data_IF_797630693864
#
_entry.id   IF_797630693864
#
_cell.length_a   1.000
_cell.length_b   1.000
_cell.length_c   1.000
_cell.angle_alpha   90.00
_cell.angle_beta   90.00
_cell.angle_gamma   90.00
#
_symmetry.space_group_name_H-M   'P 1'
#
loop_
_entity.id
_entity.type
_entity.pdbx_description
1 polymer ?
#
# COMPACT_ATOMS: atom_id res chain seq x y z
N UNK A 1 -64.75 27.82 -9.74
CA UNK A 1 -63.31 28.05 -10.18
C UNK A 1 -62.46 28.74 -9.96
N UNK A 2 -61.48 28.90 -9.74
CA UNK A 2 -60.15 28.30 -9.72
C UNK A 2 -59.74 27.61 -8.41
N UNK A 3 -58.68 26.85 -8.64
CA UNK A 3 -57.51 26.59 -7.77
C UNK A 3 -56.36 27.17 -7.65
N UNK A 4 -55.41 26.89 -6.30
CA UNK A 4 -53.90 26.93 -6.84
C UNK A 4 -53.47 26.29 -4.83
N UNK A 5 -53.05 25.42 -4.65
CA UNK A 5 -52.39 24.92 -3.68
C UNK A 5 -50.81 25.86 -3.87
N UNK A 6 -50.16 25.72 -2.17
CA UNK A 6 -48.75 25.86 -1.96
C UNK A 6 -48.71 24.85 -0.39
N UNK A 7 -47.76 23.69 -1.06
CA UNK A 7 -47.31 23.01 -0.01
C UNK A 7 -46.07 23.54 -0.24
N UNK A 8 -45.30 24.13 0.87
CA UNK A 8 -44.19 24.26 0.61
C UNK A 8 -43.38 23.21 1.94
N UNK A 9 -42.90 22.27 1.42
CA UNK A 9 -41.89 20.98 2.03
C UNK A 9 -40.36 21.38 1.74
N UNK A 10 -39.56 22.58 2.90
CA UNK A 10 -38.11 22.70 2.67
C UNK A 10 -37.72 21.40 3.46
N UNK A 11 -36.90 20.57 2.63
CA UNK A 11 -35.86 19.28 2.93
C UNK A 11 -34.87 20.29 2.64
N UNK A 12 -34.29 20.30 3.81
CA UNK A 12 -32.71 20.12 3.56
C UNK A 12 -31.96 19.16 4.29
N UNK A 13 -31.28 18.54 2.51
CA UNK A 13 -29.96 17.60 3.02
C UNK A 13 -28.49 18.25 3.45
N UNK A 14 -28.66 17.98 4.30
CA UNK A 14 -27.07 18.23 5.41
C UNK A 14 -26.17 16.99 4.52
N UNK A 15 -25.40 17.71 3.61
CA UNK A 15 -24.06 16.69 2.96
C UNK A 15 -23.30 16.72 4.06
N UNK A 16 -23.39 15.67 5.08
CA UNK A 16 -21.78 15.72 5.53
C UNK A 16 -21.18 15.33 4.73
N UNK A 17 -20.01 15.77 4.34
CA UNK A 17 -19.17 15.94 3.80
C UNK A 17 -18.07 15.44 4.66
N UNK A 18 -17.60 13.86 5.31
CA UNK A 18 -17.02 13.61 5.93
C UNK A 18 -15.88 14.03 5.40
N UNK A 19 -14.68 15.00 5.80
CA UNK A 19 -13.34 15.01 5.53
C UNK A 19 -12.57 14.45 6.57
N UNK A 20 -12.55 13.08 5.62
CA UNK A 20 -11.85 11.77 6.35
C UNK A 20 -10.03 12.48 6.23
N UNK A 21 -9.65 13.10 6.98
CA UNK A 21 -8.32 14.38 7.09
C UNK A 21 -7.41 13.21 7.38
N UNK A 22 -6.43 13.07 6.10
CA UNK A 22 -5.63 12.80 5.54
C UNK A 22 -4.48 12.51 7.00
N UNK A 23 -4.56 11.25 7.59
CA UNK A 23 -3.10 10.88 8.68
C UNK A 23 -2.16 11.23 7.96
N UNK A 24 -0.53 11.84 8.60
CA UNK A 24 0.44 12.28 8.06
C UNK A 24 1.09 11.03 8.18
N UNK A 25 1.40 10.87 7.33
CA UNK A 25 2.48 9.60 6.96
C UNK A 25 3.58 9.18 8.07
N UNK A 26 3.05 8.14 8.56
CA UNK A 26 4.28 7.56 9.99
C UNK A 26 5.29 6.71 9.48
N UNK A 27 6.11 6.67 10.23
CA UNK A 27 7.44 5.87 10.19
C UNK A 27 7.23 4.54 10.80
N UNK A 28 7.30 3.93 10.01
CA UNK A 28 7.18 2.28 10.07
C UNK A 28 8.26 1.74 11.00
N UNK A 29 7.92 0.44 11.55
CA UNK A 29 8.07 -0.23 12.66
C UNK A 29 7.66 -1.54 12.55
N UNK A 30 8.51 -2.50 12.33
CA UNK A 30 8.58 -3.48 12.53
C UNK A 30 8.39 -4.53 13.41
N UNK A 31 7.22 -5.30 14.03
CA UNK A 31 7.52 -5.88 15.16
C UNK A 31 7.92 -7.54 14.81
N UNK A 32 8.08 -8.24 13.51
CA UNK A 32 7.74 -9.32 13.45
C UNK A 32 9.16 -9.38 12.25
N UNK A 33 10.16 -9.62 12.86
CA UNK A 33 11.62 -9.90 12.79
C UNK A 33 11.82 -10.99 12.05
N UNK A 34 10.31 -11.62 11.17
CA UNK A 34 10.54 -12.53 10.20
C UNK A 34 9.48 -11.97 8.84
N UNK A 35 9.30 -11.18 8.69
CA UNK A 35 8.68 -10.04 7.66
C UNK A 35 9.20 -10.28 6.27
N UNK A 36 8.34 -10.56 4.80
CA UNK A 36 8.90 -10.49 4.06
C UNK A 36 8.94 -9.07 3.72
N UNK A 37 10.31 -8.39 3.46
CA UNK A 37 10.81 -7.20 2.46
C UNK A 37 11.15 -7.20 1.56
N UNK A 38 11.03 -6.28 0.50
CA UNK A 38 10.91 -6.68 -1.11
C UNK A 38 11.11 -5.17 -1.20
N UNK A 39 12.08 -4.85 -2.30
CA UNK A 39 12.32 -3.67 -2.78
C UNK A 39 11.91 -3.80 -4.25
N UNK A 40 10.78 -2.66 -4.36
CA UNK A 40 10.46 -2.46 -6.02
C UNK A 40 11.10 -1.29 -6.06
N UNK A 41 12.34 -1.69 -7.21
CA UNK A 41 12.83 -0.85 -7.80
C UNK A 41 12.41 -0.13 -8.85
N UNK A 42 11.55 -0.47 -9.83
CA UNK A 42 10.70 0.27 -10.39
C UNK A 42 9.10 -0.47 -10.74
N UNK A 43 8.55 -0.22 -12.10
CA UNK A 43 7.56 -1.25 -12.95
C UNK A 43 7.86 -2.68 -13.27
N UNK A 44 9.47 -3.18 -13.15
CA UNK A 44 9.29 -4.08 -13.76
C UNK A 44 10.23 -5.12 -13.32
N UNK A 45 11.40 -4.74 -11.83
CA UNK A 45 12.25 -4.88 -11.44
C UNK A 45 11.78 -4.65 -9.99
N UNK A 46 12.63 -5.96 -9.11
CA UNK A 46 12.45 -5.54 -7.83
C UNK A 46 13.34 -6.86 -7.17
N UNK A 47 13.71 -6.91 -6.02
CA UNK A 47 14.50 -7.92 -5.17
C UNK A 47 14.12 -7.89 -3.90
N UNK A 48 13.77 -9.14 -3.39
CA UNK A 48 13.56 -9.79 -1.38
C UNK A 48 15.01 -9.03 -0.75
N UNK A 49 14.77 -8.31 0.01
CA UNK A 49 15.85 -8.13 1.08
C UNK A 49 15.85 -9.17 2.49
N UNK A 50 15.16 -9.36 3.16
CA UNK A 50 14.33 -10.58 3.54
C UNK A 50 13.10 -11.39 3.62
N UNK A 51 13.43 -12.64 3.88
CA UNK A 51 14.36 -13.08 4.89
C UNK A 51 15.66 -13.69 4.35
N UNK A 52 15.34 -14.32 2.99
CA UNK A 52 16.86 -14.40 2.24
C UNK A 52 16.58 -13.87 0.78
N UNK A 53 17.83 -12.32 1.12
CA UNK A 53 17.99 -11.69 0.22
C UNK A 53 18.03 -12.24 -1.23
N UNK A 54 17.50 -11.99 -2.54
CA UNK A 54 17.57 -11.91 -3.61
C UNK A 54 18.80 -11.40 -4.83
N UNK A 55 18.65 -12.06 -6.42
CA UNK A 55 19.02 -10.45 -7.44
C UNK A 55 17.80 -9.90 -7.42
N UNK A 56 17.99 -8.62 -7.83
CA UNK A 56 17.48 -7.82 -8.77
C UNK A 56 17.20 -9.03 -9.73
N UNK A 57 15.53 -9.04 -10.03
CA UNK A 57 14.73 -9.86 -10.77
C UNK A 57 13.33 -9.65 -11.43
N UNK A 58 12.56 -9.96 -12.09
CA UNK A 58 11.63 -9.59 -12.55
C UNK A 58 10.20 -9.62 -11.40
N UNK A 59 9.12 -9.13 -11.22
CA UNK A 59 8.56 -8.71 -10.25
C UNK A 59 7.77 -10.28 -10.24
N UNK A 60 6.87 -11.01 -11.99
CA UNK A 60 6.65 -11.73 -11.91
C UNK A 60 7.46 -13.13 -10.89
N UNK A 61 8.88 -13.05 -11.61
CA UNK A 61 10.17 -13.86 -10.75
C UNK A 61 9.85 -14.20 -9.25
N UNK A 62 9.96 -12.68 -8.89
CA UNK A 62 9.75 -12.85 -7.29
C UNK A 62 8.77 -13.23 -6.77
N UNK A 63 7.62 -13.01 -7.66
CA UNK A 63 6.60 -13.66 -6.71
C UNK A 63 6.32 -15.14 -6.87
N UNK A 64 6.80 -15.96 -7.75
CA UNK A 64 7.15 -17.17 -7.51
C UNK A 64 8.06 -17.71 -6.44
N UNK A 65 8.97 -17.04 -6.23
CA UNK A 65 10.20 -16.99 -4.87
C UNK A 65 9.14 -17.03 -4.07
N UNK A 66 8.38 -15.97 -3.99
CA UNK A 66 7.83 -15.46 -2.52
C UNK A 66 6.86 -16.96 -2.16
N UNK A 67 6.02 -17.54 -3.08
CA UNK A 67 5.11 -19.10 -2.68
C UNK A 67 6.17 -19.87 -2.09
N UNK A 68 7.20 -19.84 -2.45
CA UNK A 68 8.24 -21.19 -1.49
C UNK A 68 8.49 -20.59 0.16
N UNK A 69 8.38 -19.13 -0.31
CA UNK A 69 9.08 -19.23 1.58
C UNK A 69 7.63 -19.47 2.76
N UNK A 70 8.39 -20.18 4.03
CA UNK A 70 7.70 -20.04 4.77
C UNK A 70 6.61 -19.15 4.91
N UNK A 71 5.25 -18.58 5.11
CA UNK A 71 3.88 -18.06 5.35
C UNK A 71 4.87 -16.95 6.10
N UNK A 72 4.82 -15.88 6.39
CA UNK A 72 5.00 -14.77 7.11
C UNK A 72 3.70 -14.22 7.45
N UNK A 73 3.17 -13.67 8.45
CA UNK A 73 2.29 -12.62 8.35
C UNK A 73 1.99 -11.34 7.44
N UNK A 74 3.46 -10.63 7.70
CA UNK A 74 3.96 -9.53 7.22
C UNK A 74 4.47 -9.22 6.29
N UNK A 75 4.31 -8.74 5.20
CA UNK A 75 4.86 -8.04 3.87
C UNK A 75 4.94 -6.93 3.60
N UNK A 76 6.52 -6.32 3.18
CA UNK A 76 6.86 -4.91 2.92
C UNK A 76 7.27 -4.78 1.87
N UNK A 77 6.55 -4.11 1.48
CA UNK A 77 7.07 -3.24 -0.12
C UNK A 77 7.69 -2.21 0.04
N UNK A 78 8.71 -1.76 -0.14
CA UNK A 78 9.35 -0.48 -0.31
C UNK A 78 9.23 -0.07 -1.77
N UNK A 79 8.70 0.74 -2.00
CA UNK A 79 8.50 1.28 -3.16
C UNK A 79 9.76 2.27 -3.68
N UNK A 80 10.60 2.05 -3.90
CA UNK A 80 12.25 3.07 -4.55
C UNK A 80 12.52 3.00 -5.35
N UNK A 81 12.64 4.98 -5.52
CA UNK A 81 12.82 6.24 -6.55
C UNK A 81 10.84 6.62 -6.37
N UNK A 82 10.38 6.36 -5.36
CA UNK A 82 9.21 6.77 -5.15
C UNK A 82 9.08 8.12 -5.33
N UNK A 83 8.32 9.15 -6.04
CA UNK A 83 8.80 10.77 -5.91
C UNK A 83 7.68 11.31 -5.02
N UNK A 84 6.39 10.73 -5.53
CA UNK A 84 5.20 12.05 -5.02
C UNK A 84 5.06 11.75 -3.17
N UNK A 85 4.98 13.08 -2.57
CA UNK A 85 5.06 13.19 -1.41
C UNK A 85 4.05 12.53 -0.40
N UNK A 86 2.88 11.74 -1.06
CA UNK A 86 1.89 11.09 -0.93
C UNK A 86 1.55 10.20 -2.01
N UNK A 87 0.41 9.25 -1.57
CA UNK A 87 -0.14 8.41 -2.27
C UNK A 87 -1.03 9.26 -3.14
N UNK A 88 -0.27 8.73 -4.73
CA UNK A 88 -0.67 9.70 -5.75
C UNK A 88 -0.79 8.30 -7.14
N UNK A 89 -0.66 8.72 -8.32
CA UNK A 89 -0.97 7.66 -9.60
C UNK A 89 0.50 7.22 -9.38
N UNK A 90 1.56 7.11 -9.40
CA UNK A 90 2.82 6.25 -9.32
C UNK A 90 2.77 5.33 -8.15
N UNK A 91 2.00 5.76 -7.30
CA UNK A 91 1.65 4.42 -6.15
C UNK A 91 0.71 3.27 -6.50
N UNK A 92 -0.65 3.84 -7.08
CA UNK A 92 -1.33 3.31 -7.92
C UNK A 92 -1.25 2.04 -8.79
N UNK A 93 -0.03 2.78 -9.97
CA UNK A 93 0.27 1.83 -10.47
C UNK A 93 1.31 0.66 -10.30
N UNK A 94 2.11 1.09 -8.91
CA UNK A 94 3.50 -0.01 -8.30
C UNK A 94 2.95 -0.92 -7.67
N UNK A 95 1.83 -0.19 -6.95
CA UNK A 95 1.46 -1.07 -5.56
C UNK A 95 0.23 -2.23 -5.99
N UNK A 96 -0.70 -2.02 -6.89
CA UNK A 96 -2.09 -3.34 -7.09
C UNK A 96 -1.14 -4.29 -7.15
N UNK A 97 -0.17 -4.52 -8.25
CA UNK A 97 0.08 -5.78 -8.28
C UNK A 97 0.46 -6.49 -6.86
N UNK A 98 1.40 -5.80 -5.95
CA UNK A 98 1.79 -6.68 -5.33
C UNK A 98 0.60 -6.63 -4.07
N UNK A 99 -0.10 -5.62 -3.87
CA UNK A 99 -1.29 -6.18 -3.20
C UNK A 99 -1.98 -7.02 -3.43
N UNK A 100 -1.95 -7.42 -4.66
CA UNK A 100 -3.06 -8.56 -4.78
C UNK A 100 -2.74 -9.80 -5.05
N UNK A 101 -1.37 -9.93 -5.39
CA UNK A 101 -0.32 -11.31 -5.41
C UNK A 101 -0.29 -11.52 -3.77
N UNK A 102 -0.04 -10.49 -3.15
CA UNK A 102 0.65 -10.80 -1.37
C UNK A 102 -0.67 -11.42 -1.16
N UNK A 103 -1.79 -10.60 -1.18
CA UNK A 103 -3.02 -11.38 -0.45
C UNK A 103 -3.68 -12.74 -0.63
N UNK A 104 -2.86 -12.93 -2.26
CA UNK A 104 -3.09 -14.07 -2.72
C UNK A 104 -2.33 -14.86 -2.08
N UNK A 105 -1.17 -14.73 -2.05
CA UNK A 105 -0.19 -15.72 -1.40
C UNK A 105 -0.47 -15.60 0.52
N UNK A 106 -1.68 -15.00 1.19
CA UNK A 106 -2.00 -15.10 2.27
C UNK A 106 -1.42 -14.42 3.43
N UNK A 107 -0.52 -13.06 2.56
CA UNK A 107 -0.21 -12.08 3.50
C UNK A 107 -1.45 -11.69 4.21
N UNK A 108 -1.60 -11.23 5.66
CA UNK A 108 -2.37 -10.86 6.57
C UNK A 108 -1.86 -9.18 6.11
N UNK A 109 -0.95 -8.68 6.98
CA UNK A 109 -0.13 -7.59 7.10
C UNK A 109 0.79 -7.31 6.01
N UNK A 110 0.30 -5.97 4.93
CA UNK A 110 0.99 -5.21 3.59
C UNK A 110 0.71 -4.21 3.85
N UNK A 111 2.40 -3.68 4.15
CA UNK A 111 2.97 -1.99 4.30
C UNK A 111 3.82 -1.85 3.06
N UNK A 112 3.52 -0.57 2.81
CA UNK A 112 4.18 0.18 1.59
C UNK A 112 5.07 1.08 1.90
N UNK A 113 6.25 1.44 2.15
CA UNK A 113 6.70 2.25 2.30
C UNK A 113 7.40 3.01 0.93
N UNK A 114 8.04 4.31 1.63
CA UNK A 114 8.50 5.03 0.32
C UNK A 114 9.88 4.55 0.83
N UNK A 115 10.49 4.20 -0.69
CA UNK A 115 12.10 4.00 -0.29
C UNK A 115 12.78 5.14 -0.44
N UNK A 116 14.19 5.03 -0.07
CA UNK A 116 14.86 6.12 0.29
C UNK A 116 16.86 5.49 -0.27
N UNK A 117 16.63 4.53 -0.88
CA UNK A 117 18.28 3.96 -0.77
C UNK A 117 18.33 3.36 0.75
N UNK A 118 17.49 2.92 0.92
CA UNK A 118 17.83 1.96 1.91
C UNK A 118 17.17 0.34 2.40
N UNK A 119 17.76 -0.25 2.83
CA UNK A 119 17.89 -1.77 2.71
C UNK A 119 17.14 -1.81 4.23
N UNK A 120 16.98 -1.26 4.94
CA UNK A 120 16.24 -1.78 6.67
C UNK A 120 14.92 -0.47 6.08
N UNK A 121 13.62 -1.63 6.47
CA UNK A 121 12.79 -0.47 6.54
C UNK A 121 12.11 0.29 7.57
N UNK A 122 12.69 -0.36 9.03
CA UNK A 122 13.09 0.43 9.79
C UNK A 122 12.77 2.13 9.49
N UNK A 123 11.50 2.89 10.17
CA UNK A 123 12.35 4.52 9.69
C UNK A 123 11.83 4.80 8.74
N UNK A 124 11.52 4.09 8.01
CA UNK A 124 10.64 4.61 6.80
C UNK A 124 9.05 5.03 6.55
N UNK A 125 8.91 6.25 5.65
CA UNK A 125 7.97 6.45 5.64
C UNK A 125 6.76 5.54 5.38
N UNK A 126 5.73 4.96 6.08
CA UNK A 126 4.56 4.19 5.50
C UNK A 126 3.59 5.46 4.43
N UNK A 127 3.66 4.93 3.28
CA UNK A 127 2.55 4.80 2.45
C UNK A 127 1.00 4.57 2.42
N UNK A 128 0.85 3.09 2.72
CA UNK A 128 -0.66 2.79 2.73
C UNK A 128 -0.09 1.26 3.92
N UNK A 129 -0.99 1.19 5.06
CA UNK A 129 -1.22 -0.14 5.32
C UNK A 129 -2.26 -0.83 5.21
N UNK A 130 -2.52 -2.16 5.31
CA UNK A 130 -3.36 -2.81 4.98
C UNK A 130 -3.39 -4.60 6.44
N UNK A 131 -4.08 -4.33 6.88
CA UNK A 131 -4.45 -5.88 7.39
C UNK A 131 -5.52 -6.45 7.59
#
# INVERSE_FOLDING_TARGET
MKKTLSLAIAGLPIILCSCATPQPPQAFHNTDNSALVIESLDHRTCQIIQPTPSDKIENVKVMSQISSLPQHQTAVVILENYSEPQIGGEFHDRSLSWFMGLRTLGYGHIVFLKGKGVSNPEGLIALAQYD
#
